data_IF_013857989640
#
_entry.id   IF_013857989640
#
_cell.length_a   1.000
_cell.length_b   1.000
_cell.length_c   1.000
_cell.angle_alpha   90.00
_cell.angle_beta   90.00
_cell.angle_gamma   90.00
#
_symmetry.space_group_name_H-M   'P 1'
#
loop_
_entity.id
_entity.type
_entity.pdbx_description
1 polymer ?
#
# COMPACT_ATOMS: atom_id res chain seq x y z
N UNK A 1 17.06 10.35 6.10
CA UNK A 1 15.81 10.66 4.92
C UNK A 1 14.63 10.72 5.50
N UNK A 2 14.21 12.08 5.21
CA UNK A 2 12.36 12.28 5.39
C UNK A 2 11.87 11.66 4.39
N UNK A 3 11.16 11.24 5.46
CA UNK A 3 9.79 10.59 4.81
C UNK A 3 8.93 11.62 3.90
N UNK A 4 8.48 11.52 2.90
CA UNK A 4 7.67 12.10 2.05
C UNK A 4 6.00 12.56 2.53
N UNK A 5 5.63 13.68 3.06
CA UNK A 5 3.92 13.29 3.80
C UNK A 5 3.32 13.67 2.78
N UNK A 6 2.86 12.15 1.97
CA UNK A 6 2.01 11.83 1.10
C UNK A 6 1.48 10.55 1.03
N UNK A 7 -0.32 10.77 0.90
CA UNK A 7 -0.41 9.05 0.80
C UNK A 7 -0.79 8.59 -0.17
N UNK A 8 -0.37 7.23 -0.87
CA UNK A 8 -0.58 7.42 -2.26
C UNK A 8 -1.90 6.18 -2.09
N UNK A 9 -2.34 5.70 -3.13
CA UNK A 9 -2.92 4.94 -3.49
C UNK A 9 -3.03 3.99 -4.92
N UNK A 10 -3.68 3.01 -4.57
CA UNK A 10 -2.84 1.82 -6.21
C UNK A 10 -4.58 1.84 -7.00
N UNK A 11 -3.88 1.44 -7.89
CA UNK A 11 -4.86 0.51 -9.08
C UNK A 11 -5.37 -0.65 -9.13
N UNK A 12 -5.53 -1.24 -8.25
CA UNK A 12 -6.19 -2.75 -8.64
C UNK A 12 -5.98 -3.20 -7.56
N UNK A 13 -6.20 -4.82 -7.70
CA UNK A 13 -6.34 -5.70 -6.32
C UNK A 13 -4.97 -5.72 -6.01
N UNK A 14 -3.97 -5.60 -6.79
CA UNK A 14 -2.39 -5.91 -6.58
C UNK A 14 -1.54 -4.99 -6.49
N UNK A 15 -0.44 -5.15 -6.26
CA UNK A 15 0.35 -4.11 -6.54
C UNK A 15 1.16 -4.28 -8.11
N UNK A 16 1.02 -3.19 -8.56
CA UNK A 16 1.89 -3.03 -9.74
C UNK A 16 3.38 -3.23 -9.78
N UNK A 17 4.30 -3.61 -10.45
CA UNK A 17 5.64 -3.43 -10.39
C UNK A 17 6.15 -2.23 -10.43
N UNK A 18 5.71 -0.67 -10.59
CA UNK A 18 6.17 0.55 -10.10
C UNK A 18 5.62 0.82 -8.91
N UNK A 19 4.04 0.47 -8.58
CA UNK A 19 4.12 0.54 -6.84
C UNK A 19 5.02 0.14 -5.68
N UNK A 20 5.51 -1.16 -6.81
CA UNK A 20 6.24 -2.14 -5.49
C UNK A 20 7.71 -1.22 -5.36
N UNK A 21 7.97 -0.53 -6.16
CA UNK A 21 9.34 0.40 -6.60
C UNK A 21 9.19 1.33 -5.91
N UNK A 22 7.77 2.27 -6.29
CA UNK A 22 7.38 2.87 -5.49
C UNK A 22 7.76 3.04 -3.70
N UNK A 23 7.04 2.10 -3.05
CA UNK A 23 6.65 1.76 -1.89
C UNK A 23 8.27 1.60 -1.16
N UNK A 24 9.14 0.69 -1.59
CA UNK A 24 10.62 0.43 -1.06
C UNK A 24 11.27 1.88 -1.56
N UNK A 25 10.77 2.50 -2.54
CA UNK A 25 12.16 3.50 -2.62
C UNK A 25 12.07 4.67 -1.95
N UNK A 26 10.19 5.35 -1.94
CA UNK A 26 9.94 6.53 -1.76
C UNK A 26 9.53 6.79 0.00
N UNK A 27 9.30 5.68 0.43
CA UNK A 27 8.21 5.31 1.86
C UNK A 27 7.09 6.84 1.87
N UNK A 28 6.31 6.57 1.44
CA UNK A 28 5.47 7.18 1.72
C UNK A 28 4.83 7.24 2.79
N UNK A 29 4.32 8.51 3.57
CA UNK A 29 3.79 8.40 4.76
C UNK A 29 2.46 7.20 5.41
N UNK A 30 1.61 7.24 3.93
CA UNK A 30 0.95 6.24 4.12
C UNK A 30 -0.13 5.43 2.95
N UNK A 31 -1.10 4.88 3.05
CA UNK A 31 -1.14 3.90 1.55
C UNK A 31 -2.83 3.94 1.63
N UNK A 32 -3.68 4.33 0.94
CA UNK A 32 -5.19 4.16 1.02
C UNK A 32 -5.39 2.92 -0.09
N UNK A 33 -6.37 2.61 0.70
CA UNK A 33 -7.41 1.55 -0.18
C UNK A 33 -8.53 1.65 -0.71
N UNK A 34 -9.34 1.90 -1.80
CA UNK A 34 -10.57 2.33 -2.07
C UNK A 34 -11.42 0.82 -2.52
N UNK A 35 -12.75 1.14 -2.38
CA UNK A 35 -13.11 -0.33 -2.88
C UNK A 35 -12.54 -1.01 -4.02
N UNK A 36 -12.60 -0.16 -5.31
CA UNK A 36 -11.61 -1.25 -6.34
C UNK A 36 -10.94 -2.04 -5.99
N UNK A 37 -10.29 -1.76 -4.84
CA UNK A 37 -8.90 -2.32 -4.37
C UNK A 37 -9.36 -3.38 -3.96
N UNK A 38 -10.49 -3.74 -3.39
CA UNK A 38 -10.67 -5.15 -2.27
C UNK A 38 -12.05 -5.43 -3.39
N UNK A 39 -11.34 -7.35 -3.31
CA UNK A 39 -11.82 -8.27 -3.81
C UNK A 39 -12.37 -9.36 -3.18
N UNK A 40 -11.47 -9.93 -2.58
CA UNK A 40 -12.42 -10.75 -1.20
C UNK A 40 -11.45 -10.45 -0.20
N UNK A 41 -11.37 -11.03 1.25
CA UNK A 41 -11.02 -10.91 2.22
C UNK A 41 -9.52 -11.80 2.34
N UNK A 42 -9.33 -12.86 1.05
CA UNK A 42 -7.86 -13.14 1.15
C UNK A 42 -6.71 -12.03 0.53
N UNK A 43 -7.67 -11.81 -0.61
CA UNK A 43 -6.97 -11.20 -1.64
C UNK A 43 -6.40 -9.52 -0.54
N UNK A 44 -7.27 -9.19 0.00
CA UNK A 44 -6.83 -7.96 0.73
C UNK A 44 -5.89 -8.18 2.29
N UNK A 45 -5.78 -9.06 2.37
CA UNK A 45 -4.98 -9.34 3.40
C UNK A 45 -3.49 -9.97 2.79
N UNK A 46 -3.86 -10.59 1.69
CA UNK A 46 -2.44 -10.33 0.98
C UNK A 46 -1.90 -9.16 0.45
N UNK A 47 -2.66 -8.25 -0.14
CA UNK A 47 -2.11 -7.08 -0.43
C UNK A 47 -1.41 -6.51 0.44
N UNK A 48 -2.17 -5.93 2.04
CA UNK A 48 -1.72 -5.46 2.77
C UNK A 48 -0.41 -6.23 3.22
N UNK A 49 -0.40 -7.49 3.46
CA UNK A 49 0.74 -7.89 3.69
C UNK A 49 2.01 -7.60 2.71
N UNK A 50 1.61 -7.62 1.15
CA UNK A 50 2.94 -7.30 0.54
C UNK A 50 3.23 -5.97 0.81
N UNK A 51 2.22 -4.97 1.05
CA UNK A 51 2.31 -3.42 0.98
C UNK A 51 3.44 -3.42 2.45
N UNK A 52 3.38 -3.84 3.74
CA UNK A 52 4.21 -3.69 4.54
C UNK A 52 5.94 -4.63 4.31
N UNK A 53 5.73 -5.63 3.27
CA UNK A 53 6.58 -6.04 3.30
C UNK A 53 7.47 -5.17 2.06
N UNK A 54 7.25 -4.59 1.40
CA UNK A 54 7.66 -3.82 0.21
C UNK A 54 8.40 -2.48 1.57
N UNK A 55 7.60 -1.88 2.30
CA UNK A 55 7.50 -0.95 3.26
C UNK A 55 8.94 -1.10 4.24
N UNK A 56 9.05 -2.35 4.27
CA UNK A 56 9.56 -2.79 5.71
C UNK A 56 9.39 -2.35 6.76
N UNK A 57 7.87 -1.98 6.88
CA UNK A 57 7.23 -1.25 8.36
C UNK A 57 6.23 -1.96 8.53
N UNK A 58 5.71 -2.65 9.78
CA UNK A 58 4.93 -3.24 9.95
C UNK A 58 3.85 -2.11 10.96
N UNK A 59 3.92 -1.19 11.13
CA UNK A 59 3.18 0.00 11.47
C UNK A 59 2.73 0.86 10.18
N UNK A 60 3.45 0.55 9.40
CA UNK A 60 2.77 1.15 7.73
C UNK A 60 1.53 1.63 7.88
N UNK A 61 1.02 3.01 7.63
CA UNK A 61 0.17 3.48 7.76
C UNK A 61 -1.05 2.87 6.42
N UNK A 62 -2.05 2.03 7.06
CA UNK A 62 -2.98 1.79 5.35
C UNK A 62 -4.56 2.03 6.04
N UNK A 63 -4.86 2.96 4.81
CA UNK A 63 -6.27 3.39 5.72
C UNK A 63 -7.04 3.05 4.35
N UNK A 64 -8.28 2.55 4.41
CA UNK A 64 -9.54 1.88 3.68
C UNK A 64 -10.67 2.94 3.82
N UNK A 65 -11.27 3.14 2.34
CA UNK A 65 -12.08 4.15 2.33
C UNK A 65 -13.16 3.25 1.69
N UNK A 66 -14.50 2.93 2.28
CA UNK A 66 -15.36 2.44 1.34
C UNK A 66 -16.34 3.53 0.58
#
# INVERSE_FOLDING_TARGET
>A
MKKKAIIISIKGTTLTKNEKLLLSKEKPWGLILFKRNIKSILQIKNLIKNIKKFTKDRKFPILIDE
#
